data_IF_892350804442
#
_entry.id   IF_892350804442
#
_cell.length_a   1.000
_cell.length_b   1.000
_cell.length_c   1.000
_cell.angle_alpha   90.00
_cell.angle_beta   90.00
_cell.angle_gamma   90.00
#
_symmetry.space_group_name_H-M   'P 1'
#
loop_
_entity.id
_entity.type
_entity.pdbx_description
1 polymer ?
#
# COMPACT_ATOMS: atom_id res chain seq x y z
N UNK A 1 6.43 -15.24 15.10
CA UNK A 1 7.87 -15.83 14.38
C UNK A 1 7.77 -16.83 13.36
N UNK A 2 7.56 -16.85 12.33
CA UNK A 2 7.49 -17.91 11.63
C UNK A 2 9.42 -18.21 10.75
N UNK A 3 9.75 -19.26 11.54
CA UNK A 3 10.48 -20.15 11.43
C UNK A 3 10.88 -20.05 9.87
N UNK A 4 12.61 -18.76 9.92
CA UNK A 4 13.16 -18.60 8.40
C UNK A 4 13.54 -20.44 7.74
N UNK A 5 13.95 -21.12 8.39
CA UNK A 5 13.95 -22.52 7.65
C UNK A 5 12.67 -22.87 7.59
N UNK A 6 11.45 -23.01 8.02
CA UNK A 6 10.34 -23.91 7.73
C UNK A 6 9.82 -22.74 6.26
N UNK A 7 10.03 -21.34 6.05
CA UNK A 7 9.42 -21.03 4.88
C UNK A 7 10.50 -21.75 3.84
N UNK A 8 11.86 -21.50 4.11
CA UNK A 8 12.81 -21.71 2.54
C UNK A 8 12.44 -23.40 2.39
N UNK A 9 11.96 -24.49 3.22
CA UNK A 9 11.43 -25.81 3.21
C UNK A 9 10.44 -25.26 2.38
N UNK A 10 9.18 -24.98 2.73
CA UNK A 10 7.85 -24.45 1.71
C UNK A 10 8.18 -23.95 0.88
N UNK A 11 9.20 -22.98 0.68
CA UNK A 11 9.45 -22.34 -0.40
C UNK A 11 9.99 -23.12 -1.88
N UNK A 12 11.05 -23.78 -1.06
CA UNK A 12 11.79 -25.04 -2.19
C UNK A 12 10.83 -25.86 -2.88
N UNK A 13 9.84 -26.70 -1.65
CA UNK A 13 8.50 -27.63 -2.49
C UNK A 13 7.90 -27.17 -3.15
N UNK A 14 7.49 -25.56 -2.86
CA UNK A 14 6.46 -25.35 -4.11
C UNK A 14 7.04 -24.77 -5.26
N UNK A 15 8.58 -24.90 -5.23
CA UNK A 15 9.03 -24.15 -6.52
C UNK A 15 9.58 -25.75 -7.39
N UNK A 16 9.43 -27.20 -6.54
CA UNK A 16 9.62 -27.69 -7.48
C UNK A 16 8.06 -28.27 -7.57
N UNK A 17 7.16 -28.65 -6.69
CA UNK A 17 6.04 -29.11 -7.10
C UNK A 17 5.44 -28.30 -8.69
N UNK A 18 6.09 -26.61 -8.66
CA UNK A 18 5.25 -25.93 -9.40
C UNK A 18 5.79 -26.50 -11.22
N UNK A 19 7.06 -27.12 -10.94
CA UNK A 19 7.74 -27.70 -12.16
C UNK A 19 7.24 -29.03 -12.74
N UNK A 20 6.45 -29.52 -11.90
CA UNK A 20 5.64 -31.00 -11.92
C UNK A 20 4.62 -30.93 -12.73
N UNK A 21 3.82 -29.87 -12.17
CA UNK A 21 2.69 -29.89 -12.54
C UNK A 21 2.48 -29.10 -14.11
N UNK A 22 1.38 -29.66 -14.45
CA UNK A 22 1.25 -29.19 -16.09
C UNK A 22 0.57 -27.43 -16.06
N UNK A 23 0.96 -26.92 -17.02
CA UNK A 23 0.10 -25.80 -17.06
C UNK A 23 -1.38 -25.63 -17.80
N UNK A 24 -2.10 -26.05 -16.27
CA UNK A 24 -3.36 -26.05 -16.82
C UNK A 24 -4.24 -24.40 -16.68
N UNK A 25 -4.73 -24.03 -17.14
CA UNK A 25 -5.15 -22.47 -16.86
C UNK A 25 -5.55 -21.73 -15.11
N UNK A 26 -6.42 -22.78 -14.56
CA UNK A 26 -6.39 -22.45 -13.30
C UNK A 26 -5.63 -22.62 -12.41
N UNK A 27 -4.47 -23.42 -12.64
CA UNK A 27 -3.09 -23.10 -12.08
C UNK A 27 -2.64 -21.79 -11.84
N UNK A 28 -2.29 -20.99 -13.11
CA UNK A 28 -1.97 -19.91 -13.52
C UNK A 28 -2.26 -18.90 -12.88
N UNK A 29 -3.84 -18.93 -12.85
CA UNK A 29 -4.84 -17.95 -11.70
C UNK A 29 -3.83 -18.00 -10.25
N UNK A 30 -4.19 -18.96 -9.96
CA UNK A 30 -3.43 -19.50 -8.17
C UNK A 30 -2.56 -19.02 -8.24
N UNK A 31 -1.83 -19.25 -8.88
CA UNK A 31 -0.21 -18.99 -8.93
C UNK A 31 -0.10 -17.08 -8.54
N UNK A 32 -1.19 -16.44 -9.92
CA UNK A 32 -1.03 -14.71 -9.87
C UNK A 32 -1.46 -14.20 -8.44
N UNK A 33 -2.80 -14.94 -8.06
CA UNK A 33 -3.11 -14.43 -6.81
C UNK A 33 -1.94 -14.77 -5.93
N UNK A 34 -1.65 -15.86 -5.03
CA UNK A 34 -0.67 -15.95 -4.75
C UNK A 34 0.38 -14.98 -4.53
N UNK A 35 1.08 -14.36 -5.70
CA UNK A 35 1.82 -13.39 -5.77
C UNK A 35 1.67 -12.34 -5.17
N UNK A 36 0.26 -12.04 -5.50
CA UNK A 36 -0.30 -10.79 -5.31
C UNK A 36 -0.46 -10.76 -3.86
N UNK A 37 -1.12 -11.38 -3.25
CA UNK A 37 -1.22 -11.53 -1.94
C UNK A 37 0.15 -11.47 -0.77
N UNK A 38 1.28 -11.87 -1.59
CA UNK A 38 2.85 -11.79 -1.05
C UNK A 38 2.87 -10.15 -0.84
N UNK A 39 2.50 -9.58 -2.54
CA UNK A 39 2.82 -8.08 -2.79
C UNK A 39 2.22 -7.75 -1.23
N UNK A 40 0.43 -7.58 -1.36
CA UNK A 40 -0.04 -7.06 -0.54
C UNK A 40 0.47 -6.90 0.72
N UNK A 41 0.35 -8.14 1.14
CA UNK A 41 1.09 -8.16 2.79
C UNK A 41 2.24 -7.39 3.15
N UNK A 42 3.47 -7.75 2.41
CA UNK A 42 4.58 -6.54 2.37
C UNK A 42 4.23 -4.99 2.65
N UNK A 43 3.37 -4.69 1.40
CA UNK A 43 3.05 -3.89 0.97
C UNK A 43 2.15 -3.13 2.02
N UNK A 44 1.39 -3.79 3.08
CA UNK A 44 0.98 -3.66 4.09
C UNK A 44 1.59 -3.05 5.31
N UNK A 45 2.30 -4.11 5.44
CA UNK A 45 3.74 -4.13 6.28
C UNK A 45 4.43 -2.88 6.10
N UNK A 46 4.70 -2.20 5.00
CA UNK A 46 5.55 -1.23 5.18
C UNK A 46 4.36 -0.04 5.29
N UNK A 47 3.34 0.31 4.95
CA UNK A 47 2.21 1.52 5.00
C UNK A 47 2.19 1.55 6.60
N UNK A 48 2.20 0.12 7.19
CA UNK A 48 2.07 0.41 9.19
C UNK A 48 3.28 0.90 9.21
N UNK A 49 4.28 0.10 8.93
CA UNK A 49 5.47 0.68 9.68
C UNK A 49 6.09 1.91 9.22
N UNK A 50 5.81 2.46 7.96
CA UNK A 50 5.97 3.79 7.95
C UNK A 50 4.93 4.89 8.64
N UNK A 51 3.87 4.21 8.83
CA UNK A 51 2.68 5.18 9.54
C UNK A 51 3.24 5.77 11.16
N UNK A 52 3.47 4.22 11.83
CA UNK A 52 3.96 4.48 13.03
C UNK A 52 5.41 4.69 13.34
N UNK A 53 5.98 4.80 12.05
CA UNK A 53 7.24 5.71 12.49
C UNK A 53 7.39 7.24 12.41
N UNK A 54 6.67 7.48 11.72
CA UNK A 54 6.16 9.15 11.23
C UNK A 54 5.12 9.49 12.52
N UNK A 55 4.68 8.68 12.98
CA UNK A 55 3.88 9.34 14.14
C UNK A 55 4.29 9.28 15.42
N UNK A 56 5.79 8.15 15.58
CA UNK A 56 6.99 8.39 16.83
C UNK A 56 7.61 9.85 16.39
N UNK A 57 7.89 9.98 15.12
CA UNK A 57 8.31 11.43 15.17
C UNK A 57 7.71 12.71 15.49
N UNK A 58 6.64 12.70 15.21
CA UNK A 58 5.90 13.63 15.54
C UNK A 58 5.51 13.89 16.81
N UNK A 59 5.66 12.73 17.73
CA UNK A 59 5.77 12.56 19.72
C UNK A 59 6.25 13.15 19.74
N UNK A 60 7.75 12.26 19.44
CA UNK A 60 9.02 12.96 19.46
C UNK A 60 9.06 14.78 19.71
N UNK A 61 8.53 15.16 18.75
CA UNK A 61 8.39 16.47 18.17
C UNK A 61 7.89 17.53 19.17
N UNK A 62 6.63 17.21 19.43
CA UNK A 62 5.59 17.86 20.45
C UNK A 62 6.90 17.69 21.83
N UNK A 63 7.65 16.95 22.37
CA UNK A 63 8.30 17.26 23.25
C UNK A 63 7.36 15.94 24.30
N UNK A 64 6.88 14.79 24.16
CA UNK A 64 6.37 13.98 24.97
C UNK A 64 7.81 13.23 24.86
N UNK A 65 8.47 12.94 26.30
CA UNK A 65 9.32 12.14 26.64
C UNK A 65 8.82 10.55 26.33
N UNK A 66 8.65 9.91 25.56
CA UNK A 66 8.08 8.83 25.18
C UNK A 66 8.67 7.59 26.33
N UNK A 67 7.73 7.23 27.11
CA UNK A 67 8.43 6.37 27.93
C UNK A 67 8.10 4.63 27.16
N UNK A 68 7.87 3.54 27.62
CA UNK A 68 8.35 2.38 27.17
C UNK A 68 7.79 1.78 26.19
N UNK A 69 6.24 2.59 26.08
CA UNK A 69 5.18 2.85 24.95
C UNK A 69 5.79 3.31 23.71
N UNK A 70 6.18 4.57 23.90
CA UNK A 70 6.74 5.01 22.60
C UNK A 70 7.94 3.98 21.99
N UNK A 71 9.50 3.72 23.09
CA UNK A 71 10.16 2.42 22.27
C UNK A 71 9.50 1.65 21.81
N UNK A 72 8.30 0.62 22.08
CA UNK A 72 7.90 -0.32 21.32
C UNK A 72 7.22 0.20 20.17
N UNK A 73 6.18 1.49 19.57
CA UNK A 73 6.10 1.86 18.31
C UNK A 73 7.28 1.91 17.47
N UNK A 74 8.15 2.49 17.88
CA UNK A 74 9.50 2.68 17.21
C UNK A 74 10.23 1.33 16.60
N UNK A 75 10.16 0.37 17.92
CA UNK A 75 10.79 -0.95 17.55
C UNK A 75 10.03 -1.98 16.58
N UNK A 76 8.63 -1.39 16.60
CA UNK A 76 7.31 -2.23 15.56
C UNK A 76 7.87 -1.33 14.53
N UNK A 77 7.87 -0.46 14.19
CA UNK A 77 7.84 0.17 12.95
C UNK A 77 9.23 0.22 12.60
N UNK A 78 10.02 -0.20 13.19
CA UNK A 78 11.64 -0.98 12.04
C UNK A 78 11.48 -2.29 11.65
N UNK A 79 10.78 -2.93 12.91
CA UNK A 79 10.31 -4.40 12.52
C UNK A 79 9.66 -4.88 11.34
N UNK A 80 8.41 -3.69 11.49
CA UNK A 80 7.56 -3.94 9.37
C UNK A 80 8.28 -3.33 8.89
N UNK A 81 8.82 -2.36 8.72
CA UNK A 81 9.97 -2.31 7.67
C UNK A 81 11.00 -3.06 7.20
N UNK A 82 11.46 -3.38 7.93
CA UNK A 82 12.77 -4.29 7.66
C UNK A 82 12.61 -5.71 7.44
N UNK A 83 11.13 -6.19 7.69
CA UNK A 83 10.36 -7.25 7.11
C UNK A 83 9.73 -7.54 5.87
N UNK A 84 9.03 -6.20 6.00
CA UNK A 84 8.08 -5.54 5.07
C UNK A 84 8.52 -5.11 3.70
N UNK A 85 9.55 -4.01 3.57
CA UNK A 85 10.20 -4.05 2.25
C UNK A 85 11.15 -5.07 1.59
N UNK A 86 11.71 -6.01 1.99
CA UNK A 86 12.18 -6.60 1.53
C UNK A 86 11.34 -7.91 0.67
N UNK A 87 9.68 -8.24 1.13
CA UNK A 87 8.53 -8.79 0.87
C UNK A 87 8.03 -7.98 -0.23
N UNK A 88 7.54 -6.90 0.26
CA UNK A 88 7.03 -5.82 -1.56
C UNK A 88 7.90 -6.24 -2.20
N UNK A 89 8.85 -5.47 -2.01
CA UNK A 89 10.14 -5.41 -3.56
C UNK A 89 10.21 -6.55 -3.94
N UNK A 90 10.81 -7.66 -3.32
CA UNK A 90 10.76 -8.95 -4.18
C UNK A 90 10.03 -9.37 -5.20
N UNK A 91 8.60 -9.30 -3.84
CA UNK A 91 6.86 -9.56 -4.92
C UNK A 91 7.11 -9.00 -5.86
N UNK A 92 7.31 -7.47 -5.73
CA UNK A 92 6.58 -6.16 -6.92
C UNK A 92 7.62 -7.16 -8.21
N UNK A 93 8.73 -6.93 -7.79
CA UNK A 93 10.13 -7.24 -8.87
C UNK A 93 9.67 -8.29 -9.59
N UNK A 94 9.10 -9.67 -8.98
CA UNK A 94 8.81 -11.06 -9.66
C UNK A 94 7.68 -10.69 -10.43
N UNK A 95 6.67 -9.98 -10.05
CA UNK A 95 5.50 -9.39 -10.53
C UNK A 95 5.49 -8.32 -11.56
N UNK A 96 6.34 -7.58 -11.88
CA UNK A 96 7.13 -7.01 -13.06
C UNK A 96 7.98 -7.95 -13.93
N UNK A 97 8.80 -8.54 -13.53
CA UNK A 97 9.54 -9.51 -14.65
C UNK A 97 8.75 -10.30 -15.41
N UNK A 98 7.22 -11.03 -14.65
CA UNK A 98 6.24 -11.64 -15.92
C UNK A 98 5.97 -10.90 -16.56
N UNK A 99 5.55 -9.46 -16.83
CA UNK A 99 5.02 -8.69 -17.31
C UNK A 99 5.77 -8.74 -19.08
N UNK A 100 6.88 -9.64 -18.97
CA UNK A 100 7.20 -9.83 -20.39
C UNK A 100 6.17 -10.22 -21.17
N UNK A 101 5.27 -11.32 -20.69
CA UNK A 101 4.69 -11.86 -20.97
C UNK A 101 3.39 -11.41 -21.63
N UNK A 102 2.43 -11.95 -22.88
CA UNK A 102 1.60 -10.63 -23.12
C UNK A 102 0.24 -11.37 -22.18
N UNK A 103 0.11 -12.69 -22.07
CA UNK A 103 -0.86 -13.11 -21.36
C UNK A 103 -0.89 -12.93 -19.86
N UNK A 104 -0.05 -12.19 -19.03
CA UNK A 104 -0.11 -11.75 -17.72
C UNK A 104 -0.49 -9.99 -18.08
N UNK A 105 -0.24 -9.53 -19.11
CA UNK A 105 -0.68 -8.06 -19.17
C UNK A 105 -2.41 -7.84 -19.05
N UNK A 106 -2.96 -8.64 -19.35
CA UNK A 106 -4.25 -8.98 -20.05
C UNK A 106 -4.97 -9.49 -18.54
N UNK A 107 -4.25 -9.37 -17.41
CA UNK A 107 -4.80 -10.31 -16.49
C UNK A 107 -6.33 -9.51 -15.65
N UNK A 108 -7.30 -9.64 -15.49
CA UNK A 108 -8.45 -8.86 -14.94
C UNK A 108 -7.99 -8.54 -13.57
N UNK A 109 -6.71 -9.69 -12.92
CA UNK A 109 -6.87 -9.83 -11.05
C UNK A 109 -6.08 -8.34 -11.00
N UNK A 110 -4.82 -8.46 -12.12
CA UNK A 110 -3.87 -7.37 -12.06
C UNK A 110 -4.42 -6.00 -12.05
N UNK A 111 -5.56 -5.65 -12.98
CA UNK A 111 -6.60 -4.40 -12.78
C UNK A 111 -7.02 -4.30 -11.58
N UNK A 112 -7.53 -5.38 -11.33
CA UNK A 112 -8.69 -5.39 -9.89
C UNK A 112 -7.56 -4.52 -9.04
N UNK A 113 -6.28 -5.44 -8.98
CA UNK A 113 -5.55 -5.24 -7.53
C UNK A 113 -5.28 -3.36 -7.76
N UNK A 114 -4.59 -2.98 -8.91
CA UNK A 114 -4.26 -1.63 -9.16
C UNK A 114 -5.20 -0.57 -8.66
N UNK A 115 -6.46 -1.27 -9.60
CA UNK A 115 -7.96 -0.02 -8.82
C UNK A 115 -8.29 0.05 -7.58
N UNK A 116 -7.77 -1.00 -6.73
CA UNK A 116 -8.27 -1.46 -5.01
C UNK A 116 -7.20 -0.70 -4.61
N UNK A 117 -5.93 -0.54 -4.81
CA UNK A 117 -4.52 0.44 -4.03
C UNK A 117 -4.94 1.71 -4.57
N UNK A 118 -5.09 1.87 -5.85
CA UNK A 118 -5.29 3.53 -5.78
C UNK A 118 -6.75 3.95 -5.51
N UNK A 119 -7.67 3.14 -5.56
CA UNK A 119 -9.19 3.95 -4.81
C UNK A 119 -8.77 3.74 -3.07
N UNK A 120 -8.52 3.08 -2.70
CA UNK A 120 -7.66 2.73 -1.33
C UNK A 120 -7.21 3.84 -0.95
N UNK A 121 -6.34 4.04 -1.68
CA UNK A 121 -5.23 5.11 -1.27
C UNK A 121 -5.87 6.58 -1.54
N UNK A 122 -6.23 7.06 -2.63
CA UNK A 122 -6.99 8.09 -2.62
C UNK A 122 -8.22 8.69 -1.45
N UNK A 123 -9.08 7.38 -1.40
CA UNK A 123 -10.10 7.44 0.15
C UNK A 123 -9.63 7.93 1.46
N UNK A 124 -8.44 7.10 0.86
CA UNK A 124 -7.58 7.20 2.69
C UNK A 124 -6.50 8.78 2.95
N UNK A 125 -6.02 8.97 1.80
CA UNK A 125 -5.98 10.49 1.46
C UNK A 125 -6.39 11.93 1.63
N UNK A 126 -7.48 11.58 1.10
CA UNK A 126 -8.93 12.20 0.83
C UNK A 126 -9.49 12.56 2.61
N UNK A 127 -9.54 11.50 3.25
CA UNK A 127 -9.93 11.51 4.95
C UNK A 127 -8.66 12.35 5.25
N UNK A 128 -7.76 11.48 5.61
CA UNK A 128 -6.75 12.22 6.16
C UNK A 128 -6.13 13.61 5.64
N UNK A 129 -6.60 14.11 4.53
CA UNK A 129 -6.25 15.80 3.92
C UNK A 129 -7.50 16.30 4.78
N UNK A 130 -9.16 15.70 4.73
CA UNK A 130 -10.07 16.85 5.31
C UNK A 130 -9.87 16.44 6.81
N UNK A 131 -9.31 15.65 7.78
CA UNK A 131 -9.14 15.88 8.82
C UNK A 131 -7.91 16.71 9.29
N UNK A 132 -7.17 16.98 8.61
CA UNK A 132 -5.71 17.92 8.75
C UNK A 132 -6.29 19.23 8.45
N UNK A 133 -6.83 19.42 7.38
CA UNK A 133 -8.07 20.81 7.09
C UNK A 133 -8.68 21.28 8.13
N UNK A 134 -9.41 20.68 8.41
CA UNK A 134 -10.53 21.11 9.74
C UNK A 134 -9.36 20.93 10.93
N UNK A 135 -8.41 20.31 11.23
CA UNK A 135 -7.56 20.68 12.39
C UNK A 135 -7.03 22.26 12.15
N UNK A 136 -6.38 22.41 11.36
CA UNK A 136 -5.77 24.14 10.55
C UNK A 136 -6.94 24.76 10.88
N UNK A 137 -8.45 24.56 10.57
CA UNK A 137 -8.95 25.85 10.49
C UNK A 137 -9.73 25.83 12.10
N UNK A 138 -9.86 24.95 12.75
CA UNK A 138 -10.21 24.89 14.18
C UNK A 138 -8.85 25.80 14.73
N UNK A 139 -7.23 25.32 14.96
CA UNK A 139 -6.30 26.29 15.39
C UNK A 139 -6.39 27.99 14.79
N UNK A 140 -6.82 28.18 13.68
CA UNK A 140 -6.73 29.56 12.90
C UNK A 140 -8.09 30.01 13.58
N UNK A 141 -9.11 29.77 13.79
CA UNK A 141 -10.47 30.15 14.19
C UNK A 141 -10.55 29.93 15.82
N UNK A 142 -9.00 29.97 16.68
CA UNK A 142 -8.70 30.59 17.80
C UNK A 142 -9.36 29.15 18.96
N UNK A 143 -8.95 28.31 18.52
CA UNK A 143 -8.77 27.66 19.63
C UNK A 143 -7.51 26.91 20.28
N UNK A 144 -6.83 27.89 20.15
CA UNK A 144 -5.54 28.11 21.27
C UNK A 144 -4.44 27.04 21.29
N UNK A 145 -4.25 26.33 20.79
CA UNK A 145 -3.57 25.21 21.49
C UNK A 145 -2.00 25.48 21.63
N UNK A 146 -1.36 25.11 22.26
CA UNK A 146 0.09 25.06 22.33
C UNK A 146 0.39 24.42 21.14
N UNK A 147 1.88 24.94 20.79
CA UNK A 147 2.45 24.47 19.72
C UNK A 147 3.02 23.28 19.64
N UNK A 148 3.19 22.33 20.58
CA UNK A 148 3.58 21.05 20.94
C UNK A 148 2.31 20.07 20.93
N UNK A 149 1.05 20.53 21.34
CA UNK A 149 -0.26 19.82 21.32
C UNK A 149 -0.73 20.13 19.39
N UNK A 150 -0.55 21.13 18.98
CA UNK A 150 -1.03 21.10 17.67
C UNK A 150 -0.34 20.37 16.61
N UNK A 151 1.30 20.27 17.11
CA UNK A 151 1.97 19.38 16.12
C UNK A 151 1.52 17.54 16.53
N UNK A 152 1.36 17.48 17.69
CA UNK A 152 0.72 16.11 17.80
C UNK A 152 -0.69 15.81 16.96
N UNK A 153 -1.58 17.00 17.46
CA UNK A 153 -3.13 16.86 16.80
C UNK A 153 -2.92 16.85 14.96
N UNK A 154 -2.31 17.14 14.73
CA UNK A 154 -1.74 17.01 12.87
C UNK A 154 -1.20 15.90 13.06
N UNK A 155 0.18 15.20 13.86
CA UNK A 155 0.86 14.00 13.21
C UNK A 155 -0.40 13.11 13.30
N UNK A 156 -1.17 12.61 13.38
CA UNK A 156 -2.14 11.66 13.18
C UNK A 156 -2.52 11.40 11.71
N UNK A 157 -2.97 12.56 11.54
CA UNK A 157 -3.84 12.41 9.85
C UNK A 157 -2.48 12.33 8.99
N UNK A 158 -1.46 13.06 9.33
CA UNK A 158 -0.26 13.04 8.36
C UNK A 158 0.45 11.69 8.19
N UNK A 159 0.37 10.97 9.67
CA UNK A 159 1.42 9.70 9.47
C UNK A 159 0.68 8.70 8.65
N UNK A 160 -1.05 8.73 8.82
CA UNK A 160 -1.81 8.08 7.90
C UNK A 160 -1.59 8.54 6.60
N UNK A 161 -1.92 9.51 5.83
CA UNK A 161 -2.28 10.37 5.18
C UNK A 161 -0.71 10.14 3.99
N UNK A 162 0.15 10.36 4.31
CA UNK A 162 1.81 10.25 3.29
C UNK A 162 2.02 9.21 3.43
N UNK A 163 1.92 7.70 4.14
CA UNK A 163 2.62 6.57 3.11
C UNK A 163 1.37 6.00 2.15
N UNK A 164 0.13 6.48 2.65
CA UNK A 164 -1.18 5.99 1.28
C UNK A 164 -1.24 7.09 0.01
N UNK A 165 -0.86 8.75 0.25
CA UNK A 165 -0.34 9.14 -0.97
C UNK A 165 0.61 8.66 -1.68
N UNK A 166 1.73 8.10 -0.78
CA UNK A 166 2.98 7.69 -1.80
C UNK A 166 2.53 6.46 -2.51
N UNK A 167 1.79 5.64 -2.19
CA UNK A 167 1.02 4.27 -2.82
C UNK A 167 0.18 4.60 -3.85
N UNK A 168 -0.52 5.61 -3.37
CA UNK A 168 -1.86 6.01 -4.36
C UNK A 168 -1.11 6.52 -5.37
N UNK A 169 0.34 7.73 -5.71
CA UNK A 169 0.61 8.09 -6.61
C UNK A 169 1.38 7.14 -7.39
N UNK A 170 2.30 6.74 -6.84
CA UNK A 170 2.82 5.32 -7.27
C UNK A 170 2.00 3.94 -8.18
N UNK A 171 0.85 3.37 -7.55
CA UNK A 171 0.12 2.37 -8.31
C UNK A 171 -0.59 3.28 -9.25
N UNK A 172 -1.15 4.47 -8.95
CA UNK A 172 -2.23 5.31 -9.95
C UNK A 172 -1.45 5.45 -11.49
N UNK A 173 0.54 5.91 -10.99
CA UNK A 173 0.76 6.05 -12.54
C UNK A 173 0.75 4.82 -12.90
N UNK A 174 1.05 3.59 -12.50
CA UNK A 174 1.18 1.89 -12.92
C UNK A 174 -0.49 2.27 -13.39
N UNK A 175 -1.00 2.03 -13.21
CA UNK A 175 -2.93 2.12 -13.55
C UNK A 175 -2.90 3.16 -14.77
N UNK A 176 -2.35 4.30 -14.41
CA UNK A 176 -2.42 5.33 -16.06
C UNK A 176 -1.69 4.92 -17.17
N UNK A 177 -0.37 4.28 -16.73
CA UNK A 177 0.08 3.21 -17.70
C UNK A 177 -0.54 2.47 -18.77
N UNK A 178 -0.97 1.86 -17.87
CA UNK A 178 -2.01 0.46 -18.73
C UNK A 178 -2.91 0.90 -19.53
N UNK A 179 -3.77 2.20 -19.13
CA UNK A 179 -4.87 2.80 -19.99
C UNK A 179 -4.06 3.16 -20.94
N UNK A 180 -3.29 4.09 -21.00
CA UNK A 180 -2.53 3.89 -22.55
C UNK A 180 -2.21 3.24 -23.55
N UNK A 181 -1.93 2.12 -22.72
CA UNK A 181 -1.32 0.85 -23.99
C UNK A 181 -2.81 0.17 -24.36
N UNK A 182 -4.24 0.57 -23.86
CA UNK A 182 -4.99 -0.32 -23.86
C UNK A 182 -6.07 0.76 -24.99
N UNK A 183 -6.01 1.71 -25.52
CA UNK A 183 -7.15 2.53 -26.26
C UNK A 183 -7.73 2.14 -27.45
N UNK A 184 -7.53 0.89 -27.63
CA UNK A 184 -8.07 -0.08 -29.30
C UNK A 184 -9.01 -1.31 -28.21
N UNK A 185 -9.53 -1.31 -26.90
CA UNK A 185 -10.32 -2.22 -26.39
C UNK A 185 -11.57 -1.70 -25.84
N UNK A 186 -12.56 -1.47 -26.35
CA UNK A 186 -14.10 -0.60 -26.05
C UNK A 186 -14.86 -1.55 -25.35
N UNK A 187 -14.01 -2.19 -24.94
CA UNK A 187 -14.83 -3.36 -23.45
C UNK A 187 -14.40 -2.94 -22.11
N UNK A 188 -13.14 -1.86 -21.85
CA UNK A 188 -12.02 -1.82 -20.83
C UNK A 188 -12.72 -0.26 -20.44
N UNK A 189 -13.20 0.74 -21.26
CA UNK A 189 -13.56 1.74 -21.46
C UNK A 189 -15.03 2.34 -20.71
N UNK A 190 -15.81 1.21 -19.95
CA UNK A 190 -16.52 1.06 -18.92
C UNK A 190 -16.13 0.85 -17.56
N UNK A 191 -14.59 0.69 -17.47
CA UNK A 191 -14.57 -0.12 -16.01
C UNK A 191 -13.05 1.59 -15.45
N UNK A 192 -13.08 1.95 -16.89
CA UNK A 192 -11.85 3.55 -16.59
C UNK A 192 -13.23 4.55 -16.06
N UNK A 193 -14.68 4.65 -16.59
CA UNK A 193 -15.42 5.60 -16.52
C UNK A 193 -15.93 5.45 -15.10
N UNK A 194 -16.09 3.88 -14.20
CA UNK A 194 -16.41 3.87 -13.17
C UNK A 194 -15.46 4.05 -12.36
N UNK A 195 -13.81 4.21 -12.61
CA UNK A 195 -13.16 4.57 -11.57
C UNK A 195 -13.46 6.33 -11.11
N UNK A 196 -13.65 6.92 -12.65
CA UNK A 196 -13.49 8.22 -12.58
C UNK A 196 -14.93 8.63 -12.12
N UNK A 197 -16.00 7.99 -11.88
CA UNK A 197 -17.11 7.88 -11.55
C UNK A 197 -17.21 7.99 -9.79
N UNK A 198 -16.64 6.80 -9.42
CA UNK A 198 -16.46 7.20 -7.94
C UNK A 198 -15.46 8.12 -7.92
N UNK A 199 -14.53 8.35 -8.09
CA UNK A 199 -13.40 9.12 -7.63
C UNK A 199 -14.00 10.77 -7.38
N UNK A 200 -15.21 11.03 -8.65
CA UNK A 200 -15.58 12.34 -8.69
C UNK A 200 -16.97 12.15 -7.93
N UNK A 201 -17.82 10.57 -7.16
CA UNK A 201 -18.25 11.04 -5.89
C UNK A 201 -17.77 11.21 -4.83
N UNK A 202 -16.79 10.80 -4.75
CA UNK A 202 -15.77 11.03 -3.47
C UNK A 202 -15.23 12.45 -3.67
N UNK A 203 -15.25 13.08 -4.00
CA UNK A 203 -14.27 14.28 -4.45
C UNK A 203 -15.14 15.70 -4.53
#
# INVERSE_FOLDING_TARGET
>A
VVNPLIAAYFWNTLKAEWRILPETENFAEIRRLYRFIWMLYGLLMVIYGAQQALDYAFTLSAGNLLGALGRETAVNAIALLVVGAPIWFFSWKILQDVLADSSERESYLRLGILYLLALGGVIVVLTAGGNLIYRLLMQALGEGKKVAEFIQDIGGPISIGVPFAIVWAYYGKWLNQQFAFDEDAPRRAGKQRLYFYILSFLG
#
